data_IF_285217605689
#
_entry.id   IF_285217605689
#
_cell.length_a   1.000
_cell.length_b   1.000
_cell.length_c   1.000
_cell.angle_alpha   90.00
_cell.angle_beta   90.00
_cell.angle_gamma   90.00
#
_symmetry.space_group_name_H-M   'P 1'
#
loop_
_entity.id
_entity.type
_entity.pdbx_description
1 polymer ?
#
# COMPACT_ATOMS: atom_id res chain seq x y z
N UNK A 1 22.49 14.23 3.56
CA UNK A 1 22.83 12.58 2.99
C UNK A 1 21.59 11.96 4.02
N UNK A 2 20.74 11.04 3.58
CA UNK A 2 20.04 10.03 4.53
C UNK A 2 20.70 9.02 5.41
N UNK A 3 20.26 8.78 6.53
CA UNK A 3 20.87 8.08 7.57
C UNK A 3 20.97 6.68 6.84
N UNK A 4 19.32 6.32 6.50
CA UNK A 4 19.06 4.90 6.23
C UNK A 4 18.52 5.37 4.19
N UNK A 5 18.92 4.75 3.40
CA UNK A 5 18.21 4.91 2.12
C UNK A 5 16.83 3.86 2.49
N UNK A 6 16.24 4.69 1.43
CA UNK A 6 14.64 3.73 1.44
C UNK A 6 13.78 5.32 1.89
N UNK A 7 12.07 4.87 1.65
CA UNK A 7 11.38 5.87 1.77
C UNK A 7 11.02 6.01 3.30
N UNK A 8 10.54 7.43 3.44
CA UNK A 8 9.78 7.69 5.25
C UNK A 8 8.34 7.39 4.77
N UNK A 9 8.19 7.35 5.99
CA UNK A 9 6.44 7.38 6.46
C UNK A 9 5.61 8.05 5.50
N UNK A 10 6.20 9.63 5.04
CA UNK A 10 5.74 10.64 4.47
C UNK A 10 5.60 10.97 2.64
N UNK A 11 6.92 9.96 2.44
CA UNK A 11 6.38 10.02 1.03
C UNK A 11 6.05 8.64 0.81
N UNK A 12 5.79 7.48 1.58
CA UNK A 12 5.49 6.55 1.46
C UNK A 12 3.70 6.79 1.18
N UNK A 13 3.05 7.42 2.11
CA UNK A 13 1.83 8.47 2.26
C UNK A 13 1.48 9.13 1.12
N UNK A 14 2.30 10.27 0.51
CA UNK A 14 2.49 10.97 -0.58
C UNK A 14 1.92 10.03 -1.89
N UNK A 15 3.21 9.13 -2.01
CA UNK A 15 3.32 7.97 -3.05
C UNK A 15 2.13 7.05 -3.42
N UNK A 16 1.26 6.81 -2.36
CA UNK A 16 0.18 6.28 -2.21
C UNK A 16 -1.27 6.09 -1.82
N UNK A 17 -1.15 8.09 -1.95
CA UNK A 17 -2.22 8.98 -1.41
C UNK A 17 -3.12 9.03 -0.37
N UNK A 18 -2.33 8.98 0.80
CA UNK A 18 -2.85 8.40 1.88
C UNK A 18 -2.12 9.64 2.77
N UNK A 19 -3.16 9.59 3.97
CA UNK A 19 -2.38 10.41 5.26
C UNK A 19 -1.05 9.94 5.76
N UNK A 20 -0.40 10.73 6.36
CA UNK A 20 0.50 9.76 6.72
C UNK A 20 0.21 9.27 8.60
N UNK A 21 -0.55 9.66 8.96
CA UNK A 21 -1.23 9.26 10.21
C UNK A 21 -1.65 7.88 9.55
N UNK A 22 -2.34 7.88 8.24
CA UNK A 22 -3.06 6.47 8.11
C UNK A 22 -1.51 5.42 7.85
N UNK A 23 -0.72 5.39 7.11
CA UNK A 23 0.55 4.76 7.33
C UNK A 23 1.23 4.18 8.55
N UNK A 24 0.74 5.43 9.74
CA UNK A 24 1.22 5.11 11.33
C UNK A 24 0.57 3.47 12.00
N UNK A 25 -0.66 4.21 11.54
CA UNK A 25 -2.21 3.22 12.09
C UNK A 25 -1.72 1.61 11.39
N UNK A 26 -1.27 1.96 10.00
CA UNK A 26 -0.94 0.69 9.28
C UNK A 26 -0.08 -0.37 9.89
N UNK A 27 1.62 0.09 9.96
CA UNK A 27 2.18 -0.42 10.74
C UNK A 27 2.04 -1.05 12.01
N UNK A 28 1.28 0.12 12.92
CA UNK A 28 0.33 -0.45 14.38
C UNK A 28 -0.50 -1.49 14.15
N UNK A 29 -1.14 -1.60 13.14
CA UNK A 29 -1.77 -2.79 13.17
C UNK A 29 -3.16 -2.66 13.76
N UNK A 30 -3.31 -0.98 14.26
CA UNK A 30 -4.29 -0.52 14.86
C UNK A 30 -6.10 -0.51 13.52
N UNK A 31 -6.77 -1.66 13.84
CA UNK A 31 -8.16 -1.54 13.65
C UNK A 31 -8.57 -1.50 12.18
N UNK A 32 -6.93 -1.26 11.36
CA UNK A 32 -7.60 -0.60 9.68
C UNK A 32 -7.96 -2.34 8.87
N UNK A 33 -8.90 -2.03 8.49
CA UNK A 33 -9.30 -2.75 6.46
C UNK A 33 -9.16 -1.92 5.46
N UNK A 34 -7.96 -1.84 4.80
CA UNK A 34 -7.50 -1.23 3.63
C UNK A 34 -8.54 -1.32 2.82
N UNK A 35 -9.13 -0.77 1.99
CA UNK A 35 -9.66 -1.33 0.35
C UNK A 35 -8.83 -1.87 -0.51
N UNK A 36 -9.09 -2.16 -1.10
CA UNK A 36 -8.26 -2.70 -2.39
C UNK A 36 -8.17 -1.53 -3.39
N UNK A 37 -8.28 -0.56 -3.39
CA UNK A 37 -7.66 0.85 -3.62
C UNK A 37 -6.90 1.40 -2.97
N UNK A 38 -6.71 0.82 -1.98
CA UNK A 38 -5.34 1.29 -0.79
C UNK A 38 -4.17 0.23 -0.89
N UNK A 39 -4.74 -0.79 -1.16
CA UNK A 39 -4.17 -1.93 -1.26
C UNK A 39 -2.99 -1.82 -2.59
N UNK A 40 -3.90 -1.22 -3.44
CA UNK A 40 -2.97 -0.92 -4.88
C UNK A 40 -2.40 -0.21 -4.71
N UNK A 41 -2.71 0.98 -4.56
CA UNK A 41 -1.81 2.46 -4.13
C UNK A 41 -0.39 1.66 -3.40
N UNK A 42 -0.82 1.17 -2.50
CA UNK A 42 0.50 1.05 -1.75
C UNK A 42 1.41 -0.12 -2.37
N UNK A 43 1.16 -0.94 -3.13
CA UNK A 43 1.82 -2.20 -3.91
C UNK A 43 2.85 -1.40 -5.02
N UNK A 44 2.32 -0.24 -5.14
CA UNK A 44 2.82 0.66 -6.35
C UNK A 44 3.61 1.82 -5.60
N UNK A 45 3.65 2.50 -4.69
CA UNK A 45 3.97 2.91 -3.82
C UNK A 45 5.04 2.21 -3.54
N UNK A 46 5.47 1.52 -3.10
CA UNK A 46 6.25 0.55 -2.09
C UNK A 46 7.13 -0.18 -3.52
N UNK A 47 6.29 -0.34 -4.65
CA UNK A 47 7.53 -0.97 -6.12
C UNK A 47 7.42 -2.55 -5.81
N UNK A 48 6.09 -3.26 -4.89
CA UNK A 48 5.99 -4.96 -4.83
C UNK A 48 5.85 -5.55 -5.89
N UNK A 49 6.56 -6.49 -6.19
CA UNK A 49 6.72 -7.58 -7.11
C UNK A 49 5.15 -8.33 -7.24
N UNK A 50 4.72 -8.93 -8.71
CA UNK A 50 3.54 -9.45 -8.35
C UNK A 50 3.07 -10.57 -7.51
N UNK A 51 4.27 -10.97 -6.56
CA UNK A 51 4.31 -12.21 -5.61
C UNK A 51 3.56 -11.60 -4.12
N UNK A 52 4.36 -10.48 -3.90
CA UNK A 52 4.66 -9.54 -2.73
C UNK A 52 2.99 -8.75 -3.17
N UNK A 53 2.94 -7.88 -3.73
CA UNK A 53 1.52 -7.57 -4.33
C UNK A 53 -0.15 -8.73 -4.07
N UNK A 54 0.47 -10.37 -4.44
CA UNK A 54 -1.13 -10.79 -3.98
C UNK A 54 -0.56 -11.39 -2.49
N UNK A 55 0.53 -11.37 -1.96
CA UNK A 55 1.05 -11.65 -0.73
C UNK A 55 0.00 -10.57 0.43
N UNK A 56 0.07 -9.19 -0.01
CA UNK A 56 -0.41 -8.12 0.54
C UNK A 56 -1.67 -8.37 0.79
N UNK A 57 -2.66 -8.47 -0.44
CA UNK A 57 -3.97 -8.64 -0.63
C UNK A 57 -4.23 -9.77 0.42
N UNK A 58 -3.85 -11.37 0.21
CA UNK A 58 -4.25 -11.97 1.06
C UNK A 58 -4.37 -11.58 2.94
N UNK A 59 -2.62 -11.26 2.86
CA UNK A 59 -3.04 -10.46 4.43
C UNK A 59 -4.21 -9.83 4.62
N UNK A 60 -4.55 -9.17 3.89
CA UNK A 60 -5.72 -8.34 3.68
C UNK A 60 -7.24 -8.36 4.08
N UNK A 61 -6.77 -9.83 3.36
CA UNK A 61 -8.16 -10.67 3.14
C UNK A 61 -9.08 -9.98 1.77
N UNK A 62 -8.59 -9.37 1.17
CA UNK A 62 -9.30 -8.77 -0.40
C UNK A 62 -8.83 -9.22 -1.14
N UNK A 63 -9.68 -9.11 -2.39
CA UNK A 63 -9.23 -8.81 -3.76
C UNK A 63 -8.56 -8.38 -4.76
N UNK A 64 -8.04 -8.09 -5.25
CA UNK A 64 -6.81 -7.61 -6.53
C UNK A 64 -8.40 -6.96 -6.74
N UNK A 65 -8.61 -5.74 -7.27
CA UNK A 65 -8.94 -5.51 -8.36
C UNK A 65 -8.24 -5.74 -9.66
N UNK A 66 -9.00 -7.11 -10.68
CA UNK A 66 -8.46 -7.08 -12.00
C UNK A 66 -8.21 -6.16 -13.02
N UNK A 67 -6.87 -6.00 -13.97
CA UNK A 67 -6.65 -4.85 -14.51
C UNK A 67 -7.49 -4.60 -15.48
N UNK A 68 -8.45 -5.25 -16.12
CA UNK A 68 -9.46 -5.15 -16.53
C UNK A 68 -10.45 -4.38 -16.63
N UNK A 69 -11.07 -3.98 -15.72
CA UNK A 69 -12.29 -3.01 -15.12
C UNK A 69 -11.49 -1.45 -15.10
N UNK A 70 -10.08 -1.15 -15.73
CA UNK A 70 -9.30 0.02 -15.48
C UNK A 70 -9.52 0.88 -16.73
N UNK A 71 -9.94 -0.04 -18.02
CA UNK A 71 -10.17 0.38 -19.28
C UNK A 71 -10.87 0.72 -20.35
N UNK A 72 -11.91 1.12 -18.97
CA UNK A 72 -13.18 1.38 -19.70
C UNK A 72 -13.53 3.21 -19.56
#
# INVERSE_FOLDING_TARGET
TRRTPGLRREEVAELARVSVDYVVRLEQARGLRPSANVLEALSRALRLAPNERAYLFDLAQQRPRDAAEAAT
#
